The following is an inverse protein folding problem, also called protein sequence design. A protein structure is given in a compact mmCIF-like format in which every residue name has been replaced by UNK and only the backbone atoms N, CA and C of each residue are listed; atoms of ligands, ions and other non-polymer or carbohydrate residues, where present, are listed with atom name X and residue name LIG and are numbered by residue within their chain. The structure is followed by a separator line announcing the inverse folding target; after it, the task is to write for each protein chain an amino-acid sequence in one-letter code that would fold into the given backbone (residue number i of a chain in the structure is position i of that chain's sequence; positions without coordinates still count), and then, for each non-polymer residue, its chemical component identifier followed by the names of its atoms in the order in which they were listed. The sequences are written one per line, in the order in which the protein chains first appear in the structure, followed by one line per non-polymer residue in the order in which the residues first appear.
data_IF_306214564337
#
_entry.id   IF_306214564337
#
_cell.length_a   1.000
_cell.length_b   1.000
_cell.length_c   1.000
_cell.angle_alpha   90.00
_cell.angle_beta   90.00
_cell.angle_gamma   90.00
#
_symmetry.space_group_name_H-M   'P 1'
#
loop_
_entity.id
_entity.type
_entity.pdbx_description
1 polymer ?
#
# COMPACT_ATOMS: atom_id res chain seq x y z
N UNK A 1 5.94 2.53 28.44
CA UNK A 1 5.53 0.87 27.23
C UNK A 1 3.93 0.47 26.05
N UNK A 2 3.11 1.79 26.52
CA UNK A 2 1.98 1.46 25.13
C UNK A 2 2.45 2.18 23.89
N UNK A 3 3.11 3.46 23.80
CA UNK A 3 3.79 3.74 22.92
C UNK A 3 4.35 2.68 21.88
N UNK A 4 5.55 2.20 22.94
CA UNK A 4 6.11 0.70 22.45
C UNK A 4 5.75 -0.22 21.41
N UNK A 5 4.63 -0.31 21.63
CA UNK A 5 3.51 -1.32 21.06
C UNK A 5 2.56 -0.28 20.22
N UNK A 6 2.58 0.48 19.92
CA UNK A 6 1.48 1.41 19.18
C UNK A 6 2.76 1.11 18.05
N UNK A 7 3.84 1.69 18.06
CA UNK A 7 5.11 1.78 16.65
C UNK A 7 5.22 0.61 16.69
N UNK A 8 5.36 -0.70 17.22
CA UNK A 8 5.34 -2.10 16.71
C UNK A 8 4.42 -2.50 16.15
N UNK A 9 3.55 -2.20 16.79
CA UNK A 9 2.02 -2.38 15.88
C UNK A 9 1.97 -1.81 14.62
N UNK A 10 2.35 -0.77 14.27
CA UNK A 10 2.56 0.29 13.28
C UNK A 10 3.65 -0.16 11.99
N UNK A 11 4.47 -0.84 12.59
CA UNK A 11 5.99 -1.41 11.59
C UNK A 11 5.26 -2.80 10.60
N UNK A 12 4.51 -3.38 12.25
CA UNK A 12 4.07 -5.32 11.40
C UNK A 12 3.00 -4.41 10.78
N UNK A 13 2.12 -3.77 11.19
CA UNK A 13 0.92 -3.33 9.77
C UNK A 13 1.33 -2.95 8.62
N UNK A 14 2.10 -2.22 8.64
CA UNK A 14 2.34 -1.91 7.51
C UNK A 14 3.83 -2.22 6.15
N UNK A 15 4.49 -2.54 7.47
CA UNK A 15 5.45 -3.44 6.27
C UNK A 15 5.22 -4.98 6.22
N UNK A 16 3.83 -5.43 6.60
CA UNK A 16 3.33 -7.21 6.10
C UNK A 16 2.66 -6.74 5.05
N UNK A 17 1.57 -5.15 4.98
CA UNK A 17 1.00 -4.96 3.93
C UNK A 17 1.79 -4.75 3.08
N UNK A 18 2.64 -3.89 2.87
CA UNK A 18 3.72 -3.42 1.62
C UNK A 18 4.33 -4.68 1.25
N UNK A 19 4.54 -5.41 1.74
CA UNK A 19 5.39 -6.74 1.33
C UNK A 19 4.23 -7.72 0.46
N UNK A 20 3.06 -7.78 0.94
CA UNK A 20 2.42 -8.64 0.18
C UNK A 20 1.59 -8.08 -0.42
N UNK A 21 1.20 -6.07 -0.63
CA UNK A 21 0.46 -6.06 -1.59
C UNK A 21 1.24 -5.66 -2.36
N UNK A 22 2.81 -5.63 -2.76
CA UNK A 22 3.61 -5.09 -3.71
C UNK A 22 3.50 -6.70 -4.51
N UNK A 23 3.51 -7.96 -3.92
CA UNK A 23 4.22 -8.62 -4.44
C UNK A 23 3.00 -9.40 -5.39
N UNK A 24 1.85 -9.17 -5.12
CA UNK A 24 0.64 -9.48 -5.13
C UNK A 24 -0.02 -8.55 -6.41
N UNK A 25 0.56 -6.98 -6.75
CA UNK A 25 -0.06 -6.39 -7.11
C UNK A 25 0.80 -6.18 -8.59
N UNK A 26 2.33 -6.52 -8.14
CA UNK A 26 3.36 -6.70 -9.63
C UNK A 26 2.37 -8.14 -10.37
N UNK A 27 2.28 -9.20 -9.90
CA UNK A 27 2.15 -10.14 -10.37
C UNK A 27 0.33 -10.47 -11.03
N UNK A 28 -0.05 -9.22 -10.47
CA UNK A 28 -1.65 -8.57 -11.29
C UNK A 28 -1.33 -7.66 -11.89
N UNK A 29 -0.30 -6.84 -11.81
CA UNK A 29 -0.61 -5.50 -13.36
C UNK A 29 0.32 -6.27 -14.47
N UNK A 30 1.07 -7.15 -14.40
CA UNK A 30 1.61 -8.20 -15.60
C UNK A 30 0.43 -9.11 -16.04
N UNK A 31 -0.42 -9.85 -15.16
CA UNK A 31 -1.54 -10.38 -16.03
C UNK A 31 -2.38 -9.23 -16.44
N UNK A 32 -2.82 -8.21 -16.03
CA UNK A 32 -3.34 -6.85 -16.91
C UNK A 32 -2.91 -6.40 -17.36
N UNK A 33 -1.54 -6.50 -18.02
CA UNK A 33 -0.96 -5.93 -19.41
C UNK A 33 -0.83 -6.23 -19.66
N UNK A 34 -0.34 -7.82 -19.66
CA UNK A 34 0.27 -8.90 -20.90
C UNK A 34 -1.19 -9.60 -21.31
N UNK A 35 -2.29 -9.47 -20.96
CA UNK A 35 -3.16 -10.45 -20.96
C UNK A 35 -4.21 -9.85 -21.65
N UNK A 36 -4.95 -9.38 -22.85
CA UNK A 36 -6.36 -8.18 -22.99
C UNK A 36 -7.51 -8.97 -23.54
N UNK A 37 -7.80 -10.13 -22.61
CA UNK A 37 -9.12 -10.41 -23.32
C UNK A 37 -10.11 -9.29 -22.38
N UNK A 38 -11.59 -9.63 -22.97
CA UNK A 38 -12.98 -8.33 -22.17
C UNK A 38 -12.83 -9.00 -20.60
N UNK A 39 -12.77 -10.21 -19.83
CA UNK A 39 -13.02 -10.57 -18.68
C UNK A 39 -12.07 -9.98 -18.10
N UNK A 40 -10.57 -9.91 -18.35
CA UNK A 40 -9.93 -9.29 -17.33
C UNK A 40 -9.83 -7.82 -17.66
N UNK A 41 -10.09 -6.80 -19.07
CA UNK A 41 -10.19 -5.76 -18.97
C UNK A 41 -11.52 -5.18 -17.77
N UNK A 42 -12.54 -6.30 -17.30
CA UNK A 42 -13.77 -6.30 -16.98
C UNK A 42 -12.86 -6.40 -15.45
N UNK A 43 -12.36 -7.18 -14.73
CA UNK A 43 -12.17 -7.07 -13.77
C UNK A 43 -10.63 -6.10 -13.37
N UNK A 44 -10.02 -5.76 -14.01
CA UNK A 44 -9.32 -4.44 -14.16
C UNK A 44 -10.37 -3.22 -13.75
N UNK A 45 -11.18 -2.97 -14.60
CA UNK A 45 -11.56 -2.00 -14.20
C UNK A 45 -13.02 -1.71 -13.49
N UNK A 46 -12.88 -2.76 -13.05
CA UNK A 46 -13.72 -3.31 -11.31
C UNK A 46 -13.34 -3.07 -9.83
N UNK A 47 -12.08 -3.46 -10.37
CA UNK A 47 -10.85 -3.43 -9.22
C UNK A 47 -10.59 -1.55 -9.23
N UNK A 48 -10.78 -0.62 -10.57
CA UNK A 48 -10.42 0.41 -10.23
C UNK A 48 -11.66 1.15 -9.66
N UNK A 49 -13.07 0.73 -10.43
CA UNK A 49 -13.95 1.01 -9.78
C UNK A 49 -14.15 1.23 -8.19
N UNK A 50 -13.74 0.80 -7.82
CA UNK A 50 -13.63 0.59 -5.97
C UNK A 50 -13.26 1.92 -5.27
N UNK A 51 -12.08 2.52 -6.15
CA UNK A 51 -11.86 3.57 -5.43
C UNK A 51 -12.55 4.99 -5.26
N UNK A 52 -13.93 4.72 -6.25
CA UNK A 52 -14.66 5.55 -6.33
C UNK A 52 -15.57 5.51 -4.42
N UNK A 53 -15.63 4.46 -4.07
CA UNK A 53 -16.60 4.24 -3.25
C UNK A 53 -15.91 4.56 -2.07
N UNK A 54 -16.19 5.49 -1.40
CA UNK A 54 -15.76 6.36 0.14
C UNK A 54 -15.95 5.16 1.53
N UNK A 55 -14.80 4.94 1.95
CA UNK A 55 -14.53 4.17 3.09
C UNK A 55 -15.76 4.34 4.15
N UNK A 56 -16.33 5.16 4.12
CA UNK A 56 -17.15 5.85 4.94
C UNK A 56 -18.47 4.77 5.07
N UNK A 57 -19.12 4.57 3.40
CA UNK A 57 -20.08 3.88 3.49
C UNK A 57 -20.35 2.84 3.49
N UNK A 58 -18.82 2.15 3.47
CA UNK A 58 -18.50 0.67 3.29
C UNK A 58 -18.19 0.32 4.56
N UNK A 59 -17.95 1.31 5.54
CA UNK A 59 -17.69 0.90 7.20
C UNK A 59 -18.71 -0.34 7.62
N UNK A 60 -19.74 -0.09 7.73
CA UNK A 60 -20.67 -0.79 8.53
C UNK A 60 -21.18 -2.04 8.14
N UNK A 61 -20.99 -2.57 6.79
CA UNK A 61 -21.37 -4.12 6.10
C UNK A 61 -20.01 -4.42 6.01
N UNK A 62 -18.99 -4.04 6.53
CA UNK A 62 -17.73 -4.43 6.21
C UNK A 62 -17.46 -5.03 7.84
N UNK A 63 -17.63 -3.43 8.52
CA UNK A 63 -17.55 -4.37 10.45
C UNK A 63 -18.39 -5.74 10.43
N UNK A 64 -19.58 -5.78 10.30
CA UNK A 64 -20.35 -6.89 10.16
C UNK A 64 -19.57 -8.07 9.94
N UNK A 65 -19.21 -7.99 8.49
CA UNK A 65 -18.67 -8.97 8.25
C UNK A 65 -17.30 -9.32 8.50
N UNK A 66 -16.29 -8.46 9.19
CA UNK A 66 -15.27 -8.79 9.96
C UNK A 66 -15.44 -9.81 11.38
N UNK A 67 -16.53 -9.10 11.54
CA UNK A 67 -17.15 -10.02 12.98
C UNK A 67 -17.61 -11.33 12.37
N UNK A 68 -18.51 -11.41 11.40
CA UNK A 68 -18.59 -12.88 11.79
C UNK A 68 -17.18 -13.81 10.87
N UNK A 69 -16.91 -13.67 10.73
CA UNK A 69 -15.14 -14.31 9.67
C UNK A 69 -14.42 -14.11 10.74
N UNK A 70 -14.81 -13.31 12.53
CA UNK A 70 -13.51 -13.61 13.27
C UNK A 70 -12.51 -12.88 12.69
N UNK A 71 -12.11 -11.71 11.87
CA UNK A 71 -10.74 -11.00 11.55
C UNK A 71 -10.92 -9.85 11.90
N UNK A 72 -12.22 -9.44 12.74
CA UNK A 72 -12.31 -8.02 13.68
C UNK A 72 -11.73 -7.95 14.93
N UNK A 73 -10.69 -7.15 15.10
CA UNK A 73 -9.24 -6.83 16.07
C UNK A 73 -8.71 -7.58 15.86
N UNK A 74 -8.25 -8.20 14.87
CA UNK A 74 -7.38 -9.00 14.48
C UNK A 74 -6.15 -8.45 13.35
N UNK A 75 -5.17 -8.70 13.70
CA UNK A 75 -3.52 -8.27 13.05
C UNK A 75 -3.74 -8.74 11.64
N UNK A 76 -3.97 -10.25 11.40
CA UNK A 76 -4.28 -10.38 9.74
C UNK A 76 -5.53 -9.95 9.25
N UNK A 77 -6.80 -9.73 9.89
CA UNK A 77 -8.09 -8.62 9.59
C UNK A 77 -7.60 -7.16 9.64
N UNK A 78 -6.83 -7.05 10.09
CA UNK A 78 -6.04 -5.23 9.93
C UNK A 78 -5.52 -5.14 8.89
N UNK A 79 -4.24 -5.83 8.44
CA UNK A 79 -3.29 -6.45 6.79
C UNK A 79 -4.17 -6.40 5.91
N UNK A 80 -5.20 -7.46 5.85
CA UNK A 80 -6.18 -7.38 5.06
C UNK A 80 -7.01 -6.25 4.40
N UNK A 81 -7.23 -5.63 5.55
CA UNK A 81 -8.05 -4.12 5.15
C UNK A 81 -7.25 -3.13 4.90
N UNK A 82 -6.01 -2.90 4.82
CA UNK A 82 -4.58 -2.02 4.26
C UNK A 82 -4.58 -2.52 3.09
N UNK A 83 -4.67 -3.86 3.16
CA UNK A 83 -3.98 -4.63 1.52
C UNK A 83 -4.99 -4.00 0.61
N UNK A 84 -6.63 -4.22 0.98
CA UNK A 84 -7.45 -3.69 0.24
C UNK A 84 -7.67 -2.22 -0.38
N UNK A 85 -7.35 -1.41 0.88
CA UNK A 85 -7.06 0.14 0.21
C UNK A 85 -6.29 0.29 -0.56
N UNK A 86 -4.48 -0.51 -1.01
CA UNK A 86 -3.88 -0.06 -1.72
C UNK A 86 -3.71 -0.75 -3.05
N UNK A 87 -4.47 -1.90 -2.95
CA UNK A 87 -4.28 -2.38 -4.33
C UNK A 87 -4.95 -2.03 -5.30
N UNK A 88 -6.13 -1.07 -5.26
CA UNK A 88 -6.10 -0.62 -6.62
C UNK A 88 -5.28 0.33 -7.64
N UNK A 89 -4.78 1.40 -6.53
CA UNK A 89 -3.98 2.15 -7.33
C UNK A 89 -2.54 2.04 -7.36
N UNK A 90 -2.18 0.78 -7.04
CA UNK A 90 -0.69 0.08 -6.89
C UNK A 90 -0.80 -0.77 -8.45
N UNK A 91 -2.12 -1.64 -8.65
CA UNK A 91 -2.19 -2.07 -9.71
C UNK A 91 -2.64 -1.50 -10.94
N UNK A 92 -2.96 -0.19 -10.66
CA UNK A 92 -3.17 1.26 -11.83
C UNK A 92 -1.79 1.36 -12.28
N UNK A 93 -0.78 1.88 -11.45
CA UNK A 93 0.76 2.41 -11.28
C UNK A 93 1.25 1.51 -12.26
N UNK A 94 1.52 0.24 -11.41
CA UNK A 94 2.37 -1.07 -12.12
C UNK A 94 1.89 -1.86 -13.32
N UNK A 95 0.56 -1.44 -13.62
CA UNK A 95 0.43 -2.09 -14.85
C UNK A 95 0.44 -1.27 -16.10
N UNK A 96 0.71 0.03 -15.93
CA UNK A 96 1.28 1.12 -16.82
C UNK A 96 2.41 1.08 -17.11
N UNK A 97 3.28 1.39 -16.13
CA UNK A 97 4.81 0.83 -16.67
C UNK A 97 4.98 -0.68 -17.02
N UNK A 98 4.61 -1.61 -16.79
CA UNK A 98 4.36 -3.06 -17.52
C UNK A 98 4.33 -2.69 -18.85
N UNK A 99 2.95 -1.81 -19.36
CA UNK A 99 2.64 -1.67 -20.92
C UNK A 99 3.63 -0.91 -21.61
N UNK A 100 4.61 -0.11 -20.42
CA UNK A 100 5.83 0.36 -21.17
C UNK A 100 7.05 -0.54 -21.66
N UNK A 101 7.30 -1.49 -21.52
CA UNK A 101 8.40 -2.69 -21.38
C UNK A 101 7.50 -3.06 -22.80
N UNK A 102 8.79 -2.84 -23.07
CA UNK A 102 9.01 -3.54 -25.01
C UNK A 102 8.46 -5.12 -24.87
N UNK A 103 7.56 -5.31 -25.55
CA UNK A 103 7.04 -7.40 -25.25
C UNK A 103 8.51 -8.07 -26.06
N UNK A 104 8.88 -6.81 -27.17
CA UNK A 104 9.52 -7.97 -28.01
C UNK A 104 11.30 -8.28 -27.10
N UNK A 105 11.07 -7.87 -25.82
CA UNK A 105 12.34 -8.50 -24.57
C UNK A 105 12.15 -9.80 -24.29
N UNK A 106 10.63 -9.97 -23.83
CA UNK A 106 9.99 -11.18 -23.83
C UNK A 106 10.07 -12.54 -24.30
N UNK A 107 9.91 -11.61 -26.01
CA UNK A 107 9.70 -12.96 -27.10
C UNK A 107 11.34 -12.80 -27.62
N UNK A 108 11.88 -12.45 -27.17
CA UNK A 108 13.66 -12.40 -27.32
C UNK A 108 13.76 -13.76 -26.32
N UNK A 109 13.59 -13.67 -25.39
CA UNK A 109 13.78 -14.51 -24.26
C UNK A 109 12.68 -15.61 -23.98
N UNK A 110 11.66 -15.68 -24.84
CA UNK A 110 10.99 -16.96 -25.47
C UNK A 110 11.59 -17.77 -26.31
N UNK A 111 11.70 -17.03 -27.29
CA UNK A 111 12.87 -17.67 -28.77
C UNK A 111 14.35 -18.50 -27.92
N UNK A 112 15.22 -17.95 -26.80
CA UNK A 112 16.09 -18.12 -26.29
C UNK A 112 15.86 -19.66 -24.77
N UNK A 113 14.32 -20.01 -25.30
CA UNK A 113 14.00 -20.89 -24.33
C UNK A 113 13.55 -20.54 -23.22
N UNK A 114 13.34 -19.53 -22.58
CA UNK A 114 12.84 -19.48 -21.04
C UNK A 114 11.76 -19.27 -20.92
N UNK A 115 11.52 -19.87 -19.65
CA UNK A 115 10.00 -19.97 -19.33
C UNK A 115 9.14 -18.90 -19.35
N UNK A 116 8.11 -18.91 -18.62
CA UNK A 116 7.12 -17.67 -18.12
C UNK A 116 7.26 -17.38 -17.16
N UNK A 117 8.00 -18.01 -15.92
CA UNK A 117 8.59 -17.88 -14.98
C UNK A 117 9.82 -16.99 -14.81
N UNK A 118 10.57 -17.16 -15.53
CA UNK A 118 12.03 -16.74 -16.12
C UNK A 118 12.21 -15.51 -16.74
N UNK A 119 10.64 -14.82 -17.52
CA UNK A 119 10.84 -14.01 -17.85
C UNK A 119 10.20 -13.24 -17.50
N UNK A 120 9.04 -13.71 -16.14
CA UNK A 120 8.54 -12.27 -15.43
C UNK A 120 9.51 -11.99 -14.15
N UNK A 121 10.48 -13.26 -13.84
CA UNK A 121 11.28 -12.90 -13.00
C UNK A 121 12.50 -12.28 -13.09
N UNK A 122 13.02 -12.79 -14.21
CA UNK A 122 14.82 -11.97 -14.67
C UNK A 122 14.60 -11.06 -15.47
N UNK A 123 13.35 -10.77 -15.98
CA UNK A 123 13.52 -9.84 -17.08
C UNK A 123 12.06 -8.59 -16.72
N UNK A 124 11.18 -8.55 -16.64
CA UNK A 124 9.96 -7.94 -16.19
C UNK A 124 10.18 -7.18 -14.93
N UNK A 125 10.22 -7.77 -14.22
CA UNK A 125 10.54 -7.48 -12.25
C UNK A 125 11.45 -6.45 -12.04
N UNK A 126 12.80 -7.10 -12.83
CA UNK A 126 14.13 -6.12 -12.36
C UNK A 126 14.00 -4.55 -13.26
N UNK A 127 13.03 -4.72 -14.35
CA UNK A 127 12.86 -3.42 -14.85
C UNK A 127 12.07 -2.70 -14.28
N UNK A 128 10.45 -3.32 -13.88
CA UNK A 128 9.80 -2.75 -12.22
C UNK A 128 10.66 -1.95 -11.47
N UNK A 129 11.46 -2.45 -10.91
CA UNK A 129 12.32 -2.04 -9.63
C UNK A 129 11.93 -0.61 -9.58
N UNK A 130 11.84 0.53 -10.17
CA UNK A 130 12.23 1.65 -10.39
C UNK A 130 10.47 2.41 -9.89
N UNK A 131 9.59 1.65 -10.80
CA UNK A 131 7.84 1.82 -10.54
C UNK A 131 7.81 0.87 -8.92
N UNK A 132 8.32 -0.20 -8.89
CA UNK A 132 7.69 -0.62 -7.31
C UNK A 132 8.36 -0.14 -6.39
N UNK A 133 9.63 0.71 -6.32
CA UNK A 133 9.97 1.74 -5.22
C UNK A 133 9.38 2.68 -5.33
N UNK A 134 8.35 3.02 -5.98
CA UNK A 134 7.39 4.34 -6.56
C UNK A 134 6.13 3.88 -5.70
N UNK A 135 5.37 3.02 -5.64
CA UNK A 135 4.42 2.05 -5.31
C UNK A 135 4.25 1.74 -4.09
N UNK A 136 5.91 1.62 -3.40
CA UNK A 136 5.92 0.99 -1.67
C UNK A 136 6.18 2.37 -1.08
N UNK A 137 6.47 3.46 -1.59
CA UNK A 137 7.15 4.97 -0.96
C UNK A 137 5.33 5.30 -0.97
N UNK A 138 4.69 5.16 -2.09
CA UNK A 138 3.18 6.42 -1.99
C UNK A 138 2.16 5.26 -0.80
N UNK A 139 2.29 3.71 -0.95
CA UNK A 139 1.49 2.82 0.27
C UNK A 139 2.45 3.04 1.23
N UNK A 140 3.50 3.00 1.73
CA UNK A 140 3.57 3.67 2.89
C UNK A 140 3.59 4.73 3.71
N UNK A 141 3.38 6.17 2.75
CA UNK A 141 2.74 6.89 3.28
C UNK A 141 1.21 6.71 3.48
N UNK A 142 0.92 6.13 2.86
CA UNK A 142 -1.04 5.94 2.61
C UNK A 142 -1.05 4.89 3.41
N UNK A 143 -0.54 4.28 4.38
CA UNK A 143 -0.79 3.31 5.33
C UNK A 143 -0.61 3.93 6.44
N UNK A 144 0.49 4.81 7.18
CA UNK A 144 1.18 5.53 8.02
C UNK A 144 -0.23 6.00 8.24
N UNK A 145 -0.74 7.03 7.15
CA UNK A 145 -1.74 8.09 7.47
C UNK A 145 -3.03 7.52 7.56
N UNK A 146 -3.38 6.14 7.39
CA UNK A 146 -4.25 5.52 7.54
C UNK A 146 -4.98 5.59 8.68
N UNK A 147 -5.82 6.50 9.45
CA UNK A 147 -6.49 6.59 10.47
C UNK A 147 -8.14 5.94 10.90
N UNK A 148 -8.75 6.03 9.36
CA UNK A 148 -10.56 4.76 9.69
C UNK A 148 -10.08 3.98 9.37
N UNK A 149 -9.58 3.11 9.12
CA UNK A 149 -9.39 1.49 9.10
C UNK A 149 -9.26 1.34 10.61
N UNK A 150 -7.90 1.44 11.30
CA UNK A 150 -7.62 1.16 12.75
C UNK A 150 -8.56 1.58 13.65
N UNK A 151 -8.75 2.52 13.43
CA UNK A 151 -9.81 3.34 14.05
C UNK A 151 -11.79 2.53 14.51
N UNK A 152 -11.86 1.84 12.81
CA UNK A 152 -13.26 1.64 13.05
C UNK A 152 -13.15 0.06 13.21
N UNK A 153 -12.18 -0.54 12.79
CA UNK A 153 -11.52 -2.46 12.79
C UNK A 153 -11.27 -2.94 13.97
N UNK A 154 -10.64 -2.19 14.86
CA UNK A 154 -9.80 -2.31 15.85
C UNK A 154 -9.90 -1.65 16.93
N UNK A 155 -9.94 -2.33 18.16
CA UNK A 155 -10.39 -1.90 19.81
C UNK A 155 -8.91 -1.83 20.50
N UNK A 156 -8.33 -3.47 20.57
CA UNK A 156 -7.35 -3.90 21.42
C UNK A 156 -5.90 -3.64 20.41
N UNK A 157 -5.52 -3.45 19.42
CA UNK A 157 -4.42 -2.80 18.45
C UNK A 157 -4.69 -1.32 17.97
N UNK A 158 -3.95 -1.12 18.56
CA UNK A 158 -3.81 0.66 18.42
C UNK A 158 -2.17 0.97 17.62
N UNK A 159 -2.51 1.77 16.21
CA UNK A 159 -1.27 2.17 15.79
C UNK A 159 -1.19 3.65 15.93
N UNK A 160 -0.02 4.45 14.92
CA UNK A 160 0.52 5.67 15.92
C UNK A 160 -0.73 6.49 15.35
N UNK A 161 -1.44 6.34 14.06
CA UNK A 161 -2.08 7.30 13.22
C UNK A 161 -3.46 7.32 14.29
N UNK A 162 -3.99 6.12 15.24
CA UNK A 162 -5.26 6.52 15.88
C UNK A 162 -4.53 7.16 17.63
N UNK A 163 -3.49 6.64 18.14
CA UNK A 163 -3.28 6.75 19.08
C UNK A 163 -2.71 8.49 19.32
N UNK A 164 -2.60 9.34 18.18
CA UNK A 164 -1.70 10.67 17.95
C UNK A 164 -3.49 11.13 18.42
N UNK A 165 -4.50 10.77 18.32
CA UNK A 165 -5.95 11.45 18.35
C UNK A 165 -6.23 11.03 19.84
N UNK A 166 -6.20 9.81 19.88
CA UNK A 166 -6.65 9.70 21.30
C UNK A 166 -5.68 9.71 22.65
N UNK A 167 -5.24 10.23 22.62
CA UNK A 167 -4.28 11.17 23.80
C UNK A 167 -4.99 11.91 25.03
N UNK A 168 -4.83 11.57 25.90
CA UNK A 168 -5.79 12.10 27.22
C UNK A 168 -5.53 13.46 26.96
N UNK A 169 -6.79 14.16 27.45
CA UNK A 169 -6.41 15.78 27.74
C UNK A 169 -5.93 15.96 29.33
N UNK A 170 -5.01 16.57 29.12
CA UNK A 170 -4.32 17.06 30.69
C UNK A 170 -5.86 18.23 30.97
N UNK A 171 -5.52 18.12 32.52
CA UNK A 171 -6.79 18.65 33.15
C UNK A 171 -7.44 19.72 32.40
N UNK A 172 -8.91 19.22 33.32
CA UNK A 172 -9.76 20.78 31.79
C UNK A 172 -9.28 22.35 31.69
N UNK A 173 -8.20 22.65 32.21
CA UNK A 173 -7.60 24.04 32.15
C UNK A 173 -6.66 24.49 31.23
N UNK A 174 -5.82 22.72 30.52
CA UNK A 174 -4.76 22.50 29.55
C UNK A 174 -5.21 22.67 27.89
N UNK A 175 -6.18 21.56 28.14
CA UNK A 175 -6.80 20.60 26.43
C UNK A 175 -5.39 20.36 26.18
N UNK A 176 -5.23 20.04 25.37
CA UNK A 176 -4.85 19.36 24.55
C UNK A 176 -3.55 19.21 24.83
N UNK A 177 -2.74 18.19 25.26
CA UNK A 177 -1.26 17.95 25.11
C UNK A 177 -0.65 18.21 23.80
N UNK A 178 -0.57 19.75 23.44
CA UNK A 178 0.40 19.59 22.17
C UNK A 178 1.94 19.22 22.39
N UNK A 179 2.95 18.82 23.60
CA UNK A 179 3.99 18.66 23.54
C UNK A 179 3.96 17.51 23.23
N UNK A 180 3.09 16.05 23.68
CA UNK A 180 2.93 15.02 22.90
C UNK A 180 2.46 14.21 21.53
N UNK A 181 1.20 15.61 21.13
CA UNK A 181 0.95 15.50 20.18
C UNK A 181 2.69 15.67 19.11
N UNK A 182 2.80 16.59 19.08
CA UNK A 182 4.26 17.31 18.56
C UNK A 182 5.04 15.84 19.04
N UNK A 183 5.69 15.58 19.57
CA UNK A 183 6.63 14.22 19.91
C UNK A 183 6.09 13.26 19.21
N UNK A 184 4.89 12.69 19.28
CA UNK A 184 4.13 11.80 18.27
C UNK A 184 4.09 12.16 16.59
N UNK A 185 3.87 13.42 16.28
CA UNK A 185 4.33 13.73 15.16
C UNK A 185 5.58 13.10 14.44
N UNK A 186 6.58 13.44 15.39
CA UNK A 186 7.61 13.46 14.95
C UNK A 186 8.35 12.06 14.77
N UNK A 187 7.55 10.89 15.65
CA UNK A 187 7.82 9.64 15.77
C UNK A 187 7.25 8.94 14.62
N UNK A 188 6.60 9.94 13.98
CA UNK A 188 5.51 9.10 12.43
C UNK A 188 6.08 10.02 11.16
N UNK A 189 6.93 11.19 11.41
CA UNK A 189 6.98 11.71 10.41
C UNK A 189 8.88 11.23 9.77
N UNK A 190 9.57 10.75 11.17
CA UNK A 190 11.04 10.52 11.11
C UNK A 190 11.09 9.24 9.63
N UNK A 191 10.22 8.14 10.20
CA UNK A 191 10.35 6.94 9.20
C UNK A 191 9.79 7.24 7.76
N UNK A 192 9.06 8.36 7.87
CA UNK A 192 8.78 8.97 6.18
C UNK A 192 9.89 9.66 5.45
N UNK A 193 10.40 10.56 6.27
CA UNK A 193 11.77 11.08 5.72
C UNK A 193 12.88 10.21 5.82
N UNK A 194 13.33 9.46 6.26
CA UNK A 194 14.16 8.04 6.27
C UNK A 194 14.05 7.30 4.93
N UNK A 195 12.38 7.12 4.73
CA UNK A 195 12.26 6.16 3.95
C UNK A 195 12.11 6.95 2.34
N UNK A 196 11.64 8.38 2.20
CA UNK A 196 11.85 9.01 0.67
C UNK A 196 13.31 9.37 0.57
N UNK A 197 13.99 9.45 1.65
CA UNK A 197 15.56 10.13 1.54
C UNK A 197 16.13 8.71 1.08
N UNK A 198 16.10 7.34 1.46
CA UNK A 198 16.85 6.42 1.29
C UNK A 198 16.25 5.69 -0.23
N UNK A 199 15.07 6.35 -0.99
CA UNK A 199 14.36 5.86 -1.94
C UNK A 199 14.30 7.24 -2.70
N UNK A 200 15.36 8.47 -2.87
CA UNK A 200 14.83 9.41 -3.25
C UNK A 200 15.33 9.32 -5.14
N UNK A 201 16.38 8.43 -5.26
CA UNK A 201 16.99 8.62 -6.85
C UNK A 201 15.98 7.30 -7.60
N UNK A 202 15.16 6.36 -7.20
CA UNK A 202 14.52 5.41 -7.32
C UNK A 202 13.18 6.11 -7.91
N UNK A 203 12.51 7.25 -7.26
CA UNK A 203 11.33 8.15 -7.14
C UNK A 203 11.97 8.82 -8.29
N UNK A 204 12.75 9.49 -8.46
CA UNK A 204 13.35 10.30 -9.72
C UNK A 204 13.51 9.56 -10.77
N UNK A 205 14.10 8.53 -10.91
CA UNK A 205 13.80 8.09 -12.17
C UNK A 205 12.78 7.40 -12.40
N UNK A 206 11.91 6.74 -11.71
CA UNK A 206 10.23 6.34 -12.23
C UNK A 206 9.55 7.72 -12.33
N UNK A 207 9.83 8.73 -11.97
CA UNK A 207 9.31 10.14 -12.50
C UNK A 207 9.48 10.49 -13.82
N UNK A 208 10.71 10.37 -13.90
CA UNK A 208 11.42 10.97 -15.54
C UNK A 208 10.83 9.88 -16.79
N UNK A 209 11.17 8.69 -15.96
CA UNK A 209 10.45 7.62 -17.05
C UNK A 209 9.17 7.80 -17.56
N UNK A 210 8.17 8.08 -16.45
CA UNK A 210 7.31 8.19 -17.06
C UNK A 210 6.75 9.91 -17.47
N UNK A 211 7.21 10.43 -17.11
CA UNK A 211 7.20 11.93 -17.63
C UNK A 211 7.78 12.77 -19.24
N UNK A 212 8.40 11.74 -20.08
CA UNK A 212 9.09 11.90 -20.82
C UNK A 212 8.40 11.19 -21.86
N UNK A 213 6.76 11.48 -22.27
CA UNK A 213 5.77 12.39 -23.44
C UNK A 213 5.38 13.36 -23.42
N UNK A 214 6.66 14.50 -24.13
CA UNK A 214 5.82 15.47 -24.86
C UNK A 214 6.52 15.62 -25.77
#
# INVERSE_FOLDING_TARGET
DVYKRQVGNTVLIVGLTLVISTVFCAMAAYGFSRFTTKGINIAFAFIIATMLIPEVVTARPLYEFMQKVKLYDTYPGLILLYISTVIPFTVLILRNFVGEIPISLEEAAAIDGATFSQRLFTIVLPLMKPAIATVCIINFITCLNNFFTPLFYSNGIQVLSVAIVQLPLRDNMYGVPWDLVSAMGWIILLPIIIFVAVFEKQIMDGIMAGGVKA
#
